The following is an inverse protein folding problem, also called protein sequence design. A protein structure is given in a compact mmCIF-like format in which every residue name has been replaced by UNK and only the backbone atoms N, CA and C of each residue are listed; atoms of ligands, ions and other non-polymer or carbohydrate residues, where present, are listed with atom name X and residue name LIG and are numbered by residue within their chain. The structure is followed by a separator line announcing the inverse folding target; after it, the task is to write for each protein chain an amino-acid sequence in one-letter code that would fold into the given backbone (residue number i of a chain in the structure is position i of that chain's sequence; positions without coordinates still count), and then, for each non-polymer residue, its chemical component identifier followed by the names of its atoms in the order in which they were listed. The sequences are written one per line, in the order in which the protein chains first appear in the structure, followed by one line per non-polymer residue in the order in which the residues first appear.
data_IF_378349386068
#
_entry.id   IF_378349386068
#
_cell.length_a   1.000
_cell.length_b   1.000
_cell.length_c   1.000
_cell.angle_alpha   90.00
_cell.angle_beta   90.00
_cell.angle_gamma   90.00
#
_symmetry.space_group_name_H-M   'P 1'
#
loop_
_entity.id
_entity.type
_entity.pdbx_description
1 polymer ?
#
# COMPACT_ATOMS: atom_id res chain seq x y z
N UNK A 1 12.50 0.65 22.99
CA UNK A 1 12.80 0.63 21.88
C UNK A 1 13.00 2.14 22.09
N UNK A 2 14.38 2.69 22.00
CA UNK A 2 15.11 4.17 21.26
C UNK A 2 14.93 4.65 19.89
N UNK A 3 14.04 4.78 19.98
CA UNK A 3 13.25 5.31 18.69
C UNK A 3 13.44 7.23 19.02
N UNK A 4 14.11 8.03 17.82
CA UNK A 4 13.83 9.09 17.54
C UNK A 4 12.35 9.25 17.47
N UNK A 5 11.96 10.93 17.79
CA UNK A 5 10.54 11.17 17.16
C UNK A 5 9.96 11.09 15.69
N UNK A 6 10.95 11.12 14.64
CA UNK A 6 10.85 10.98 13.50
C UNK A 6 10.62 9.64 12.95
N UNK A 7 11.62 8.54 13.57
CA UNK A 7 11.52 7.61 13.61
C UNK A 7 10.18 6.83 13.84
N UNK A 8 9.56 7.16 15.15
CA UNK A 8 8.31 6.55 15.71
C UNK A 8 6.90 7.66 14.52
N UNK A 9 7.35 8.51 14.09
CA UNK A 9 6.00 9.27 13.64
C UNK A 9 6.33 8.68 12.12
N UNK A 10 7.57 8.09 11.22
CA UNK A 10 7.51 7.38 10.46
C UNK A 10 6.88 6.09 10.45
N UNK A 11 7.16 5.95 11.46
CA UNK A 11 6.50 4.12 11.34
C UNK A 11 5.12 4.32 11.86
N UNK A 12 4.51 5.14 12.25
CA UNK A 12 3.36 5.43 12.88
C UNK A 12 2.51 5.67 11.20
N UNK A 13 3.21 6.54 10.05
CA UNK A 13 2.43 6.39 8.82
C UNK A 13 2.46 5.66 8.40
N UNK A 14 3.23 5.04 8.45
CA UNK A 14 3.80 3.46 7.55
C UNK A 14 2.42 2.74 7.91
N UNK A 15 2.39 2.39 9.14
CA UNK A 15 1.05 1.38 10.15
C UNK A 15 -0.22 2.33 9.44
N UNK A 16 -0.37 3.30 9.87
CA UNK A 16 -1.61 3.70 8.93
C UNK A 16 -1.62 3.59 7.95
N UNK A 17 -0.69 3.98 6.73
CA UNK A 17 -0.96 3.48 5.15
C UNK A 17 -1.17 2.41 4.84
N UNK A 18 -0.64 1.17 5.78
CA UNK A 18 -0.91 -0.07 5.46
C UNK A 18 -2.41 -0.40 5.57
N UNK A 19 -2.83 0.08 6.76
CA UNK A 19 -4.01 -0.42 7.53
C UNK A 19 -5.08 0.13 6.94
N UNK A 20 -5.12 1.22 6.24
CA UNK A 20 -5.92 2.33 5.31
C UNK A 20 -6.16 1.52 3.89
N UNK A 21 -4.83 0.79 3.30
CA UNK A 21 -4.92 0.25 2.39
C UNK A 21 -5.47 -1.22 2.56
N UNK A 22 -5.46 -2.06 3.22
CA UNK A 22 -5.35 -3.45 3.28
C UNK A 22 -7.20 -3.61 3.47
N UNK A 23 -8.20 -2.22 4.02
CA UNK A 23 -9.15 -1.90 4.18
C UNK A 23 -10.18 -1.35 3.13
N UNK A 24 -9.28 -1.29 1.91
CA UNK A 24 -10.14 -1.24 0.78
C UNK A 24 -10.19 0.65 0.60
N UNK A 25 -9.83 1.10 2.11
CA UNK A 25 -9.86 2.69 1.88
C UNK A 25 -9.47 3.50 1.26
N UNK A 26 -8.19 3.29 0.55
CA UNK A 26 -6.99 4.07 -0.14
C UNK A 26 -6.39 3.04 -1.10
N UNK A 27 -6.24 3.23 -2.10
CA UNK A 27 -5.69 3.19 -3.31
C UNK A 27 -4.20 3.13 -2.85
N UNK A 28 -3.54 2.15 -3.56
CA UNK A 28 -2.08 2.09 -3.01
C UNK A 28 -1.23 3.01 -3.06
N UNK A 29 -1.50 4.11 -4.10
CA UNK A 29 -0.56 5.33 -4.85
C UNK A 29 -1.44 6.04 -3.51
N UNK A 30 -2.41 6.47 -3.07
CA UNK A 30 -2.78 7.14 -1.85
C UNK A 30 -2.09 6.66 -0.51
N UNK A 31 -2.11 5.56 -0.46
CA UNK A 31 -1.31 4.76 0.55
C UNK A 31 0.21 5.40 0.86
N UNK A 32 0.73 5.09 -0.38
CA UNK A 32 1.89 5.58 -0.54
C UNK A 32 2.55 7.02 0.03
N UNK A 33 1.50 7.93 -0.69
CA UNK A 33 1.84 9.42 -0.06
C UNK A 33 1.64 9.65 1.07
N UNK A 34 0.89 8.36 2.01
CA UNK A 34 0.14 8.90 3.31
C UNK A 34 1.92 8.38 4.37
N UNK A 35 2.45 7.44 3.73
CA UNK A 35 3.58 6.75 3.97
C UNK A 35 4.78 7.82 3.96
N UNK A 36 4.68 8.41 2.96
CA UNK A 36 5.65 9.44 2.78
C UNK A 36 6.86 8.49 1.55
N UNK A 37 6.61 7.70 0.88
CA UNK A 37 7.30 6.74 -0.08
C UNK A 37 6.97 6.79 -1.26
N UNK A 38 7.62 7.02 -2.09
CA UNK A 38 7.39 6.40 -3.58
C UNK A 38 6.19 5.05 -3.84
N UNK A 39 5.40 4.84 -4.99
CA UNK A 39 4.47 3.87 -5.17
C UNK A 39 5.11 2.77 -4.96
N UNK A 40 6.40 2.33 -5.42
CA UNK A 40 6.99 1.15 -5.64
C UNK A 40 7.92 1.12 -4.61
N UNK A 41 8.38 1.86 -3.77
CA UNK A 41 8.61 1.48 -2.22
C UNK A 41 7.96 0.85 -1.57
N UNK A 42 6.24 1.68 -1.55
CA UNK A 42 5.26 1.52 -0.79
C UNK A 42 4.54 -0.22 -0.87
N UNK A 43 5.17 -0.83 -2.37
CA UNK A 43 4.50 -1.87 -2.91
C UNK A 43 5.99 -2.83 -2.46
N UNK A 44 7.02 -2.78 -2.44
CA UNK A 44 7.91 -3.09 -1.57
C UNK A 44 7.40 -3.54 -0.18
N UNK A 45 7.09 -2.67 0.86
CA UNK A 45 7.09 -3.09 1.97
C UNK A 45 5.77 -3.90 2.19
N UNK A 46 5.02 -3.83 1.50
CA UNK A 46 3.67 -4.57 1.21
C UNK A 46 4.05 -6.02 0.76
N UNK A 47 5.11 -5.98 -0.02
CA UNK A 47 5.40 -7.21 -0.65
C UNK A 47 6.33 -8.61 1.40
N UNK A 48 7.35 -7.20 1.34
CA UNK A 48 7.86 -7.95 2.76
C UNK A 48 7.15 -8.33 3.71
N UNK A 49 6.01 -7.81 3.82
CA UNK A 49 5.22 -7.62 5.08
C UNK A 49 3.86 -9.09 4.47
N UNK A 50 4.03 -9.65 3.05
CA UNK A 50 3.23 -10.70 2.70
C UNK A 50 1.72 -10.41 2.61
N UNK A 51 2.02 -8.94 2.35
CA UNK A 51 0.61 -8.32 2.66
C UNK A 51 0.31 -8.17 0.62
N UNK A 52 -0.90 -8.61 -0.30
CA UNK A 52 -0.72 -8.15 -1.35
C UNK A 52 -0.64 -7.11 -2.11
N UNK A 53 -0.12 -6.58 -3.28
CA UNK A 53 0.41 -5.51 -4.06
C UNK A 53 -0.65 -5.06 -4.41
N UNK A 54 -1.78 -5.63 -4.77
CA UNK A 54 -2.55 -5.35 -5.70
C UNK A 54 -4.54 -6.30 -4.92
N UNK A 55 -5.60 -5.31 -4.65
CA UNK A 55 -6.23 -5.45 -4.18
C UNK A 55 -7.44 -6.11 -5.01
N UNK A 56 -7.05 -5.96 -6.57
CA UNK A 56 -7.77 -6.71 -7.87
C UNK A 56 -8.25 -8.15 -7.80
N UNK A 57 -9.43 -8.18 -7.91
CA UNK A 57 -9.93 -9.23 -7.90
C UNK A 57 -10.01 -10.04 -9.16
N UNK A 58 -10.26 -11.48 -9.47
CA UNK A 58 -10.23 -12.13 -10.73
C UNK A 58 -11.14 -11.70 -11.82
N UNK A 59 -12.13 -11.55 -11.33
CA UNK A 59 -13.15 -10.50 -12.12
C UNK A 59 -12.86 -9.22 -12.88
N UNK A 60 -12.58 -8.46 -11.97
CA UNK A 60 -11.92 -7.19 -12.37
C UNK A 60 -10.48 -7.38 -13.33
N UNK A 61 -9.83 -8.49 -12.92
CA UNK A 61 -8.46 -8.35 -14.12
C UNK A 61 -9.15 -9.05 -15.29
N UNK A 62 -10.67 -9.80 -15.28
CA UNK A 62 -10.86 -10.47 -16.77
C UNK A 62 -11.60 -8.87 -17.50
N UNK A 63 -12.11 -8.43 -16.94
CA UNK A 63 -12.59 -7.30 -17.33
C UNK A 63 -12.04 -6.28 -18.03
N UNK A 64 -10.83 -5.70 -17.16
CA UNK A 64 -9.60 -5.30 -18.06
C UNK A 64 -9.03 -6.03 -19.26
N UNK A 65 -9.36 -6.88 -19.37
CA UNK A 65 -8.43 -7.94 -20.39
C UNK A 65 -9.47 -7.59 -21.36
N UNK A 66 -10.67 -7.99 -20.75
CA UNK A 66 -11.73 -7.81 -22.39
C UNK A 66 -11.45 -6.11 -23.37
N UNK A 67 -11.48 -5.75 -22.64
CA UNK A 67 -11.17 -3.71 -22.97
C UNK A 67 -9.85 -3.84 -23.70
N UNK A 68 -8.77 -4.83 -23.83
CA UNK A 68 -7.71 -4.48 -25.00
C UNK A 68 -8.10 -5.16 -26.67
N UNK A 69 -9.17 -5.45 -26.81
CA UNK A 69 -9.97 -5.68 -28.29
C UNK A 69 -10.04 -4.62 -29.22
#
# INVERSE_FOLDING_TARGET
MNETENELRQRIRLALAVQLYTTQKLTVGKAAQIAGLSRLHFETVLSENETPISNLTAAEIMDDIAKLK
#
